data_IF_307583521969
#
_entry.id   IF_307583521969
#
_cell.length_a   1.000
_cell.length_b   1.000
_cell.length_c   1.000
_cell.angle_alpha   90.00
_cell.angle_beta   90.00
_cell.angle_gamma   90.00
#
_symmetry.space_group_name_H-M   'P 1'
#
loop_
_entity.id
_entity.type
_entity.pdbx_description
1 polymer ?
#
# COMPACT_ATOMS: atom_id res chain seq x y z
N UNK A 1 23.58 -13.93 -27.11
CA UNK A 1 22.30 -13.32 -27.36
C UNK A 1 21.14 -14.50 -27.67
N UNK A 2 21.21 -15.61 -28.02
CA UNK A 2 20.18 -16.48 -28.02
C UNK A 2 19.34 -16.70 -26.44
N UNK A 3 20.59 -17.12 -25.53
CA UNK A 3 19.93 -17.40 -24.13
C UNK A 3 19.31 -16.41 -23.35
N UNK A 4 19.85 -15.17 -23.65
CA UNK A 4 19.05 -13.64 -22.77
C UNK A 4 17.33 -13.67 -23.56
N UNK A 5 17.28 -13.66 -25.00
CA UNK A 5 16.13 -13.67 -25.56
C UNK A 5 14.98 -15.07 -25.03
N UNK A 6 15.69 -16.08 -24.95
CA UNK A 6 15.12 -17.39 -24.24
C UNK A 6 14.38 -16.83 -22.58
N UNK A 7 15.17 -15.94 -22.13
CA UNK A 7 14.97 -15.84 -20.74
C UNK A 7 14.02 -14.76 -20.71
N UNK A 8 14.04 -13.83 -21.29
CA UNK A 8 13.11 -12.94 -21.32
C UNK A 8 12.09 -13.21 -21.97
N UNK A 9 12.15 -14.13 -22.80
CA UNK A 9 10.76 -14.36 -23.43
C UNK A 9 9.85 -15.48 -22.39
N UNK A 10 10.62 -16.04 -21.92
CA UNK A 10 10.02 -16.85 -20.74
C UNK A 10 9.66 -16.32 -19.50
N UNK A 11 10.13 -14.94 -19.25
CA UNK A 11 9.62 -14.27 -18.13
C UNK A 11 8.47 -13.83 -18.60
N UNK A 12 8.56 -13.33 -19.84
CA UNK A 12 7.21 -12.20 -20.62
C UNK A 12 6.07 -12.97 -20.22
N UNK A 13 6.14 -14.29 -20.37
CA UNK A 13 5.21 -15.20 -20.75
C UNK A 13 4.38 -15.75 -19.39
N UNK A 14 5.47 -15.89 -18.36
CA UNK A 14 4.83 -16.16 -17.08
C UNK A 14 4.06 -14.91 -16.23
N UNK A 15 4.68 -14.19 -16.56
CA UNK A 15 4.06 -12.56 -15.98
C UNK A 15 2.24 -12.56 -16.22
N UNK A 16 1.36 -13.19 -17.60
CA UNK A 16 0.56 -13.01 -17.32
C UNK A 16 -0.13 -12.09 -17.75
N UNK A 17 0.84 -11.28 -18.86
CA UNK A 17 0.66 -9.96 -19.04
C UNK A 17 -0.72 -10.12 -20.07
N UNK A 18 -1.00 -11.09 -21.17
CA UNK A 18 -2.24 -11.17 -21.73
C UNK A 18 -3.45 -11.45 -21.02
N UNK A 19 -3.55 -11.87 -20.05
CA UNK A 19 -4.58 -12.47 -19.33
C UNK A 19 -5.34 -10.81 -18.20
N UNK A 20 -4.29 -9.79 -18.07
CA UNK A 20 -4.73 -8.61 -17.33
C UNK A 20 -4.73 -7.73 -18.66
N UNK A 21 -4.86 -7.81 -19.96
CA UNK A 21 -4.97 -7.27 -20.82
C UNK A 21 -6.36 -7.12 -21.63
N UNK A 22 -6.61 -8.66 -21.46
CA UNK A 22 -8.09 -9.27 -21.61
C UNK A 22 -9.52 -8.78 -21.16
N UNK A 23 -9.67 -8.61 -19.87
CA UNK A 23 -10.05 -8.16 -18.55
C UNK A 23 -10.37 -6.96 -18.39
N UNK A 24 -9.43 -5.89 -18.13
CA UNK A 24 -9.72 -4.58 -18.06
C UNK A 24 -9.92 -3.91 -19.43
N UNK A 25 -10.69 -2.73 -19.24
CA UNK A 25 -11.62 -2.05 -20.12
C UNK A 25 -11.19 -0.57 -20.53
N UNK A 26 -9.53 -1.01 -21.14
CA UNK A 26 -8.58 -0.33 -21.19
C UNK A 26 -8.75 0.46 -23.12
N UNK A 27 -9.82 -0.31 -23.51
CA UNK A 27 -9.62 0.23 -25.14
C UNK A 27 -10.45 1.34 -25.11
N UNK A 28 -11.39 1.91 -24.16
CA UNK A 28 -12.01 3.02 -24.47
C UNK A 28 -11.38 4.10 -24.33
N UNK A 29 -10.13 3.98 -22.94
CA UNK A 29 -9.16 4.95 -22.93
C UNK A 29 -7.83 5.28 -23.72
N UNK A 30 -7.98 4.22 -24.67
CA UNK A 30 -6.54 4.57 -25.64
C UNK A 30 -6.89 4.69 -26.95
N UNK A 31 -7.99 5.13 -27.69
CA UNK A 31 -8.81 5.64 -28.81
C UNK A 31 -7.77 6.86 -28.97
N UNK A 32 -7.51 7.34 -27.92
CA UNK A 32 -7.16 9.41 -28.22
C UNK A 32 -5.52 9.27 -27.79
N UNK A 33 -4.79 8.21 -27.55
CA UNK A 33 -3.41 8.14 -27.91
C UNK A 33 -2.43 6.82 -28.26
N UNK A 34 -2.36 7.19 -29.78
CA UNK A 34 -1.85 5.95 -30.47
C UNK A 34 -0.48 5.45 -29.97
N UNK A 35 -0.33 5.09 -28.72
CA UNK A 35 0.96 5.00 -27.97
C UNK A 35 0.81 3.09 -27.65
N UNK A 36 1.11 2.47 -28.33
CA UNK A 36 1.05 1.27 -27.74
C UNK A 36 2.15 0.74 -26.35
N UNK A 37 1.87 0.34 -25.51
CA UNK A 37 2.67 0.44 -24.19
C UNK A 37 3.92 -0.68 -24.46
N UNK A 38 3.61 -1.88 -25.04
CA UNK A 38 4.27 -2.45 -26.08
C UNK A 38 5.54 -1.85 -26.51
N UNK A 39 5.00 -1.01 -27.52
CA UNK A 39 6.09 -0.37 -28.07
C UNK A 39 6.82 0.68 -27.44
N UNK A 40 6.47 1.42 -25.86
CA UNK A 40 7.02 2.16 -25.46
C UNK A 40 8.18 1.70 -24.68
N UNK A 41 7.59 -0.18 -24.49
CA UNK A 41 8.66 -0.65 -24.11
C UNK A 41 9.78 -1.34 -24.68
N UNK A 42 9.76 -1.39 -25.92
CA UNK A 42 10.39 -1.97 -26.60
C UNK A 42 11.70 -1.23 -26.90
N UNK A 43 11.25 0.23 -27.38
CA UNK A 43 12.06 1.35 -27.18
C UNK A 43 12.97 1.54 -26.11
N UNK A 44 12.06 1.59 -24.74
CA UNK A 44 13.17 1.52 -23.80
C UNK A 44 14.19 0.30 -23.63
N UNK A 45 13.93 -1.16 -23.96
CA UNK A 45 14.89 -1.72 -24.06
C UNK A 45 15.98 -1.48 -25.08
N UNK A 46 15.57 -0.64 -26.47
CA UNK A 46 16.50 -0.89 -27.50
C UNK A 46 17.78 0.17 -26.96
N UNK A 47 16.97 1.21 -26.63
CA UNK A 47 17.76 2.41 -25.74
C UNK A 47 18.62 2.17 -24.59
N UNK A 48 18.69 0.98 -24.06
CA UNK A 48 19.26 0.48 -23.12
C UNK A 48 20.30 -0.30 -23.47
N UNK A 49 20.40 -1.17 -24.21
CA UNK A 49 20.57 -1.98 -25.17
C UNK A 49 22.14 -1.24 -25.82
N UNK A 50 21.38 -0.38 -26.74
CA UNK A 50 22.32 0.31 -27.27
C UNK A 50 22.91 1.40 -26.24
N UNK A 51 22.33 2.08 -25.01
CA UNK A 51 24.01 2.31 -24.46
C UNK A 51 24.80 1.82 -23.56
N UNK A 52 24.22 0.15 -23.48
CA UNK A 52 25.85 -1.28 -22.97
C UNK A 52 26.32 -0.86 -23.99
N UNK A 53 26.31 -1.29 -25.42
CA UNK A 53 27.02 -1.54 -26.21
C UNK A 53 27.68 -0.58 -26.52
N UNK A 54 27.01 1.13 -26.18
CA UNK A 54 28.08 2.57 -26.29
C UNK A 54 29.24 2.60 -25.23
N UNK A 55 28.72 1.65 -24.15
CA UNK A 55 29.72 1.90 -23.13
C UNK A 55 30.73 1.08 -22.83
N UNK A 56 30.86 -0.24 -23.89
CA UNK A 56 31.88 -0.85 -24.05
C UNK A 56 32.66 -0.46 -25.38
N UNK A 57 32.47 0.01 -25.88
CA UNK A 57 32.95 0.99 -26.82
C UNK A 57 33.76 2.15 -26.28
N UNK A 58 33.62 2.69 -25.33
CA UNK A 58 34.29 3.63 -24.33
C UNK A 58 34.71 3.28 -23.15
N UNK A 59 34.45 2.26 -23.10
CA UNK A 59 35.01 1.57 -21.41
C UNK A 59 36.75 0.96 -21.71
N UNK A 60 37.13 1.12 -23.27
CA UNK A 60 38.49 0.59 -23.81
C UNK A 60 39.80 1.84 -23.12
N UNK A 61 38.98 3.34 -23.12
CA UNK A 61 39.84 4.19 -22.48
C UNK A 61 39.92 4.12 -21.10
N UNK A 62 41.34 4.10 -20.50
CA UNK A 62 41.47 3.94 -18.92
C UNK A 62 40.67 4.71 -18.04
N UNK A 63 40.43 5.97 -18.41
CA UNK A 63 40.30 7.10 -17.42
C UNK A 63 39.11 8.04 -18.36
N UNK A 64 37.86 8.15 -19.08
CA UNK A 64 37.34 9.07 -19.66
C UNK A 64 35.54 9.62 -18.80
N UNK A 65 35.71 10.37 -18.23
CA UNK A 65 34.37 11.15 -18.00
C UNK A 65 33.23 10.62 -18.73
N UNK A 66 33.15 10.21 -19.87
CA UNK A 66 32.02 9.66 -20.46
C UNK A 66 31.48 8.26 -20.03
N UNK A 67 32.95 7.56 -19.58
CA UNK A 67 32.30 6.25 -18.90
C UNK A 67 31.76 6.51 -17.91
N UNK A 68 31.90 7.40 -17.41
CA UNK A 68 31.10 7.48 -15.40
C UNK A 68 29.91 8.23 -15.91
N UNK A 69 29.81 9.10 -16.97
CA UNK A 69 28.04 9.17 -17.36
C UNK A 69 27.20 8.08 -17.69
N UNK A 70 28.19 7.55 -18.59
CA UNK A 70 27.42 6.10 -19.17
C UNK A 70 26.68 5.24 -18.05
N UNK A 71 27.66 4.61 -17.38
CA UNK A 71 27.20 3.91 -16.10
C UNK A 71 26.42 4.30 -14.75
N UNK A 72 26.49 5.99 -14.80
CA UNK A 72 25.97 6.59 -13.83
C UNK A 72 23.90 6.23 -14.35
N UNK A 73 23.97 6.58 -16.05
CA UNK A 73 22.50 6.40 -17.26
C UNK A 73 22.30 4.63 -16.70
N UNK A 74 23.16 3.66 -16.64
CA UNK A 74 22.52 2.34 -16.70
C UNK A 74 22.34 2.18 -14.94
N UNK A 75 22.76 2.77 -14.33
CA UNK A 75 22.65 2.85 -12.96
C UNK A 75 21.37 3.52 -12.30
N UNK A 76 20.97 4.12 -13.74
CA UNK A 76 19.56 4.89 -13.21
C UNK A 76 18.36 4.08 -14.24
N UNK A 77 18.44 3.29 -14.78
CA UNK A 77 17.51 2.13 -15.20
C UNK A 77 16.69 1.12 -14.32
N UNK A 78 17.63 0.80 -13.08
CA UNK A 78 16.53 0.09 -12.21
C UNK A 78 15.82 0.88 -11.32
N UNK A 79 15.91 1.94 -11.09
CA UNK A 79 14.97 3.34 -10.67
C UNK A 79 13.97 3.62 -11.17
N UNK A 80 14.21 4.02 -12.68
CA UNK A 80 12.87 3.83 -13.20
C UNK A 80 12.32 2.87 -13.83
N UNK A 81 12.50 2.02 -13.71
CA UNK A 81 11.25 0.92 -13.32
C UNK A 81 10.86 0.55 -12.24
N UNK A 82 11.47 0.85 -10.85
CA UNK A 82 10.64 1.20 -9.90
C UNK A 82 9.78 1.96 -9.57
N UNK A 83 10.08 3.20 -10.64
CA UNK A 83 9.12 4.30 -10.32
C UNK A 83 7.81 3.74 -11.24
N UNK A 84 8.13 3.13 -12.04
CA UNK A 84 7.25 2.92 -12.97
C UNK A 84 6.04 1.78 -12.29
N UNK A 85 6.58 0.78 -11.58
CA UNK A 85 5.91 -0.07 -10.89
C UNK A 85 4.90 0.96 -9.76
N UNK A 86 5.52 1.64 -8.82
CA UNK A 86 5.05 2.53 -8.11
C UNK A 86 3.68 3.34 -8.67
N UNK A 87 4.07 3.70 -9.70
CA UNK A 87 2.63 4.07 -10.41
C UNK A 87 1.80 3.43 -10.79
N UNK A 88 2.24 2.28 -11.01
CA UNK A 88 0.78 1.26 -11.56
C UNK A 88 0.43 0.83 -10.22
N UNK A 89 0.89 0.13 -9.09
CA UNK A 89 0.61 -0.05 -7.84
C UNK A 89 -0.66 1.29 -7.89
N UNK A 90 0.16 2.27 -7.29
CA UNK A 90 -0.81 3.48 -6.72
C UNK A 90 -1.77 3.72 -7.77
N UNK A 91 -2.26 3.43 -9.19
CA UNK A 91 -3.31 3.73 -9.89
C UNK A 91 -4.14 2.55 -9.69
N UNK A 92 -3.56 1.43 -9.32
CA UNK A 92 -4.17 0.34 -9.11
C UNK A 92 -4.91 0.22 -7.74
N UNK A 93 -4.29 0.63 -6.45
CA UNK A 93 -4.68 1.14 -5.39
C UNK A 93 -5.84 2.31 -5.01
N UNK A 94 -5.50 3.19 -6.16
CA UNK A 94 -6.45 4.20 -6.14
C UNK A 94 -8.06 3.96 -6.55
N UNK A 95 -7.73 2.89 -8.00
CA UNK A 95 -9.13 2.30 -8.37
C UNK A 95 -9.95 1.70 -7.50
N UNK A 96 -9.16 0.96 -6.65
CA UNK A 96 -9.51 -0.25 -5.60
C UNK A 96 -10.31 0.32 -4.51
N UNK A 97 -10.00 1.50 -4.26
CA UNK A 97 -10.05 2.56 -3.33
C UNK A 97 -11.52 3.45 -3.57
N UNK A 98 -11.62 3.79 -4.13
CA UNK A 98 -12.47 4.54 -5.45
C UNK A 98 -13.68 3.47 -5.08
N UNK A 99 -13.34 2.05 -5.67
CA UNK A 99 -14.60 1.27 -5.86
C UNK A 99 -14.84 0.83 -4.51
N UNK A 100 -14.23 0.75 -3.55
CA UNK A 100 -14.86 0.62 -2.22
C UNK A 100 -15.37 1.79 -1.77
N UNK A 101 -15.06 2.82 -1.70
CA UNK A 101 -15.74 3.98 -1.26
C UNK A 101 -17.15 4.00 -1.78
N UNK A 102 -16.85 3.58 -3.40
CA UNK A 102 -18.41 3.98 -4.18
C UNK A 102 -19.54 3.36 -3.82
N UNK A 103 -19.30 2.34 -3.99
CA UNK A 103 -20.08 0.69 -2.68
C UNK A 103 -20.67 0.96 -1.19
N UNK A 104 -19.33 1.64 -0.75
CA UNK A 104 -20.00 1.92 0.65
C UNK A 104 -20.74 2.77 1.34
N UNK A 105 -20.27 4.12 0.22
CA UNK A 105 -21.23 5.02 0.14
C UNK A 105 -22.28 5.38 -0.90
N UNK A 106 -22.72 4.22 -2.09
CA UNK A 106 -23.48 4.32 -2.99
C UNK A 106 -24.86 4.58 -2.88
N UNK A 107 -25.73 4.52 -1.46
CA UNK A 107 -26.64 5.41 -1.47
C UNK A 107 -27.16 6.74 -1.11
N UNK A 108 -25.63 7.37 -1.68
CA UNK A 108 -25.48 9.01 -1.43
C UNK A 108 -24.73 9.26 -2.44
N UNK A 109 -25.38 10.94 -2.80
CA UNK A 109 -25.09 11.51 -3.91
C UNK A 109 -23.65 11.79 -4.01
N UNK A 110 -22.84 12.02 -2.77
CA UNK A 110 -21.55 12.26 -2.39
C UNK A 110 -20.85 11.17 -2.82
N UNK A 111 -20.91 9.71 -2.60
CA UNK A 111 -19.99 8.93 -2.72
C UNK A 111 -18.90 9.09 -3.74
N UNK A 112 -19.45 8.82 -4.94
CA UNK A 112 -18.64 9.43 -6.06
C UNK A 112 -17.41 10.33 -6.50
N UNK A 113 -18.34 11.37 -5.54
CA UNK A 113 -17.09 12.77 -5.79
C UNK A 113 -16.14 12.43 -4.11
N UNK A 114 -16.41 11.73 -2.95
CA UNK A 114 -15.38 11.58 -2.42
C UNK A 114 -14.53 9.98 -2.57
N UNK A 115 -14.92 9.20 -3.48
CA UNK A 115 -13.93 8.10 -4.22
C UNK A 115 -13.12 9.02 -5.03
N UNK A 116 -13.46 9.31 -5.68
CA UNK A 116 -12.73 10.46 -7.14
C UNK A 116 -11.52 10.92 -6.41
N UNK A 117 -11.85 11.77 -5.26
CA UNK A 117 -11.16 12.86 -4.41
C UNK A 117 -9.93 11.26 -3.37
N UNK A 118 -10.43 10.20 -3.01
CA UNK A 118 -9.72 9.89 -2.07
C UNK A 118 -8.40 9.20 -3.36
N UNK A 119 -9.23 8.53 -4.41
CA UNK A 119 -8.26 7.64 -6.01
C UNK A 119 -7.26 9.27 -5.73
N UNK A 120 -7.86 10.45 -6.17
CA UNK A 120 -7.03 11.47 -6.77
C UNK A 120 -5.34 11.63 -5.61
N UNK A 121 -6.20 11.54 -4.78
CA UNK A 121 -4.95 11.76 -2.92
C UNK A 121 -4.21 10.35 -3.06
N UNK A 122 -4.61 9.34 -3.74
CA UNK A 122 -3.49 8.37 -3.25
C UNK A 122 -2.62 8.26 -4.91
N UNK A 123 -3.15 8.69 -5.70
CA UNK A 123 -2.29 8.83 -7.10
C UNK A 123 -1.09 9.94 -7.13
N UNK A 124 -1.93 10.68 -6.12
CA UNK A 124 -1.18 11.85 -5.80
C UNK A 124 0.38 11.67 -5.65
N UNK A 125 0.08 10.99 -4.13
CA UNK A 125 0.67 10.39 -3.48
C UNK A 125 1.85 9.36 -4.06
N UNK A 126 1.05 8.41 -5.06
CA UNK A 126 2.21 7.37 -5.29
C UNK A 126 2.87 8.21 -6.67
N UNK A 127 2.90 9.53 -7.35
CA UNK A 127 3.35 10.32 -8.16
C UNK A 127 4.60 10.93 -7.55
N UNK A 128 4.31 11.77 -6.23
CA UNK A 128 5.48 11.99 -5.52
C UNK A 128 6.52 10.80 -4.94
N UNK A 129 5.85 9.27 -4.83
CA UNK A 129 6.81 8.32 -4.39
C UNK A 129 7.51 8.43 -5.64
N UNK A 130 7.23 8.12 -6.64
CA UNK A 130 7.73 7.62 -8.19
C UNK A 130 8.34 9.09 -8.70
N UNK A 131 8.51 10.30 -7.83
CA UNK A 131 9.07 11.29 -8.22
C UNK A 131 10.75 11.46 -7.25
N UNK A 132 9.85 10.74 -6.03
CA UNK A 132 11.63 10.71 -5.22
C UNK A 132 12.12 9.53 -5.53
N UNK A 133 11.81 8.05 -6.14
CA UNK A 133 12.32 6.86 -6.98
C UNK A 133 13.09 7.33 -7.73
N UNK A 134 12.91 8.32 -8.48
CA UNK A 134 13.80 8.85 -9.67
C UNK A 134 14.85 9.97 -9.06
N UNK A 135 15.00 10.33 -7.80
CA UNK A 135 15.64 10.62 -7.16
C UNK A 135 15.78 12.61 -8.01
N UNK A 136 14.50 12.93 -7.95
CA UNK A 136 14.74 13.97 -9.23
C UNK A 136 14.57 15.45 -7.94
N UNK A 137 15.52 15.71 -7.86
CA UNK A 137 15.81 16.90 -6.41
C UNK A 137 15.00 16.52 -5.35
N UNK A 138 15.77 15.18 -4.71
CA UNK A 138 14.29 14.58 -3.39
C UNK A 138 14.23 15.68 -2.60
N UNK A 139 15.46 16.73 -1.87
CA UNK A 139 14.84 17.56 -1.27
C UNK A 139 13.83 18.47 -1.03
N UNK A 140 13.79 18.94 -2.28
CA UNK A 140 12.45 19.39 -2.70
C UNK A 140 11.06 18.89 -2.98
N UNK A 141 11.22 17.51 -3.23
CA UNK A 141 9.71 16.56 -3.19
C UNK A 141 9.62 16.61 -1.92
N UNK A 142 10.60 15.62 -0.76
CA UNK A 142 10.53 15.76 0.52
C UNK A 142 9.69 16.89 0.84
N UNK A 143 10.08 18.08 0.90
CA UNK A 143 10.33 19.09 1.86
C UNK A 143 8.92 19.48 1.18
N UNK A 144 8.43 19.41 0.02
CA UNK A 144 7.12 20.09 -0.27
C UNK A 144 6.04 19.02 0.30
N UNK A 145 6.32 17.71 0.38
CA UNK A 145 5.33 16.67 0.72
C UNK A 145 5.68 16.77 2.31
N UNK A 146 6.21 17.18 2.79
CA UNK A 146 6.43 17.28 4.31
C UNK A 146 5.52 18.18 4.82
N UNK A 147 5.78 19.81 4.12
CA UNK A 147 4.73 20.76 4.22
C UNK A 147 3.45 20.37 3.81
N UNK A 148 3.04 19.82 2.86
CA UNK A 148 1.66 19.41 2.63
C UNK A 148 1.07 18.48 3.82
N UNK A 149 1.64 17.60 4.29
CA UNK A 149 1.20 16.89 5.95
C UNK A 149 1.23 17.88 6.95
N UNK A 150 2.39 18.41 7.13
CA UNK A 150 2.32 19.47 7.81
C UNK A 150 0.90 19.93 7.92
N UNK A 151 0.58 20.79 6.86
CA UNK A 151 -0.97 21.58 6.72
C UNK A 151 -1.97 21.13 7.43
N UNK A 152 -1.87 19.54 6.60
CA UNK A 152 -3.40 18.74 7.23
C UNK A 152 -3.27 18.00 8.68
N UNK A 153 -1.82 17.67 8.96
CA UNK A 153 -1.98 17.66 10.56
C UNK A 153 -1.86 18.78 11.05
N UNK A 154 -1.34 19.72 11.02
CA UNK A 154 -1.54 21.00 11.54
C UNK A 154 -2.98 21.36 11.54
N UNK A 155 -3.69 21.36 10.59
CA UNK A 155 -5.08 21.61 11.06
C UNK A 155 -6.08 21.15 11.66
N UNK A 156 -5.38 19.37 11.20
CA UNK A 156 -6.09 18.33 12.00
C UNK A 156 -5.80 18.61 13.71
N UNK A 157 -4.88 18.99 13.60
CA UNK A 157 -4.40 19.06 15.72
C UNK A 157 -5.05 20.13 15.70
N UNK A 158 -5.11 21.06 15.23
CA UNK A 158 -5.79 22.74 15.37
C UNK A 158 -7.31 22.43 15.50
N UNK A 159 -7.47 21.74 14.98
CA UNK A 159 -9.53 21.53 15.03
C UNK A 159 -9.59 20.44 15.94
N UNK A 160 -9.00 19.42 16.36
CA UNK A 160 -9.26 18.31 17.29
C UNK A 160 -9.13 19.03 19.10
N UNK A 161 -7.74 19.71 18.60
CA UNK A 161 -7.16 20.73 20.31
C UNK A 161 -8.11 21.45 20.81
N UNK A 162 -7.75 22.40 19.56
CA UNK A 162 -8.51 24.37 19.95
C UNK A 162 -10.08 23.64 19.76
N UNK A 163 -10.85 22.97 19.17
CA UNK A 163 -12.20 23.12 19.08
C UNK A 163 -12.92 22.09 19.40
N UNK A 164 -12.14 21.00 19.15
CA UNK A 164 -12.94 19.65 20.14
C UNK A 164 -12.65 19.79 21.41
N UNK A 165 -12.25 20.27 22.43
CA UNK A 165 -12.68 20.09 23.87
C UNK A 165 -13.80 20.19 24.45
N UNK A 166 -14.55 20.84 23.85
CA UNK A 166 -15.72 21.47 24.35
C UNK A 166 -17.28 20.14 24.49
N UNK A 167 -17.06 19.67 22.78
CA UNK A 167 -17.39 18.78 22.76
C UNK A 167 -17.17 17.16 23.09
N UNK A 168 -16.16 17.22 23.46
CA UNK A 168 -15.41 15.48 23.83
C UNK A 168 -15.44 15.56 25.32
N UNK A 169 -15.51 16.46 26.42
CA UNK A 169 -15.82 17.04 27.83
C UNK A 169 -16.66 16.50 28.21
N UNK A 170 -18.01 16.43 27.53
CA UNK A 170 -19.51 15.89 27.45
C UNK A 170 -19.74 14.31 27.50
N UNK A 171 -18.92 13.94 26.50
CA UNK A 171 -18.47 12.13 26.18
C UNK A 171 -17.66 11.58 27.47
N UNK A 172 -16.56 12.18 27.51
CA UNK A 172 -15.57 11.97 28.88
C UNK A 172 -16.83 11.92 30.51
N UNK A 173 -17.25 13.14 30.48
CA UNK A 173 -18.44 12.96 31.72
C UNK A 173 -18.93 11.67 31.34
N UNK A 174 -19.79 11.46 30.59
CA UNK A 174 -20.95 10.27 30.53
C UNK A 174 -20.09 8.88 30.45
N UNK A 175 -18.90 8.93 29.80
CA UNK A 175 -18.12 7.90 30.16
C UNK A 175 -18.23 7.73 31.61
N UNK A 176 -17.39 8.59 32.49
CA UNK A 176 -17.36 8.45 34.02
C UNK A 176 -18.89 8.15 34.70
N UNK A 177 -19.66 8.98 33.97
CA UNK A 177 -20.57 8.80 35.27
C UNK A 177 -21.25 7.37 34.82
N UNK A 178 -20.84 6.58 33.73
CA UNK A 178 -20.88 4.86 33.50
C UNK A 178 -20.43 4.21 33.93
N UNK A 179 -18.99 4.52 33.87
CA UNK A 179 -17.91 3.95 34.63
C UNK A 179 -18.11 3.79 36.43
N UNK A 180 -19.41 4.87 36.94
CA UNK A 180 -19.48 5.25 37.93
C UNK A 180 -20.58 4.67 38.64
N UNK A 181 -21.47 4.40 37.75
CA UNK A 181 -22.92 3.52 37.70
C UNK A 181 -22.42 2.14 37.88
N UNK A 182 -21.40 1.66 37.21
CA UNK A 182 -21.52 0.74 36.93
C UNK A 182 -20.17 -0.22 37.96
N UNK A 183 -19.34 0.42 38.54
CA UNK A 183 -18.25 0.83 39.46
C UNK A 183 -18.55 -0.67 40.69
N UNK A 184 -20.05 -0.30 41.39
CA UNK A 184 -20.85 -0.96 42.23
C UNK A 184 -21.23 -2.52 41.86
N UNK A 185 -21.92 -2.34 41.04
CA UNK A 185 -21.97 -3.94 40.14
C UNK A 185 -21.10 -4.45 39.78
N UNK A 186 -20.14 -4.36 39.60
CA UNK A 186 -18.76 -4.68 39.07
C UNK A 186 -17.74 -5.34 40.54
N UNK A 187 -18.12 -4.67 41.78
CA UNK A 187 -17.57 -4.85 43.00
C UNK A 187 -18.26 -5.48 42.95
N UNK A 188 -19.73 -5.79 42.83
CA UNK A 188 -20.45 -6.91 43.76
C UNK A 188 -20.39 -7.90 42.72
N UNK A 189 -20.22 -7.92 41.29
CA UNK A 189 -19.70 -9.28 40.58
C UNK A 189 -18.72 -9.79 41.18
N UNK A 190 -17.73 -8.81 41.50
CA UNK A 190 -16.16 -9.24 41.71
C UNK A 190 -16.00 -9.79 43.25
N UNK A 191 -17.32 -9.56 44.18
CA UNK A 191 -17.41 -9.79 45.63
C UNK A 191 -17.85 -11.27 45.22
N UNK A 192 -18.81 -11.28 44.65
CA UNK A 192 -20.10 -12.32 44.48
C UNK A 192 -19.27 -13.62 43.55
N UNK A 193 -18.28 -13.25 42.82
CA UNK A 193 -17.47 -14.33 42.66
C UNK A 193 -16.81 -14.65 43.16
N UNK A 194 -17.15 -15.70 43.97
CA UNK A 194 -15.92 -16.25 45.10
C UNK A 194 -14.59 -16.63 44.44
N UNK A 195 -13.73 -16.56 45.19
CA UNK A 195 -12.94 -17.36 45.03
C UNK A 195 -12.75 -19.29 44.80
N UNK A 196 -13.84 -19.53 44.81
CA UNK A 196 -14.09 -20.55 44.32
C UNK A 196 -14.79 -20.78 43.32
N UNK A 197 -15.21 -20.05 42.51
CA UNK A 197 -16.11 -20.13 41.70
C UNK A 197 -15.40 -19.93 40.55
N UNK A 198 -14.53 -19.52 40.39
CA UNK A 198 -12.35 -18.94 39.68
C UNK A 198 -12.17 -20.33 40.02
N UNK A 199 -12.07 -21.30 40.92
CA UNK A 199 -10.99 -21.62 41.20
C UNK A 199 -12.35 -23.22 40.49
N UNK A 200 -13.46 -23.01 40.79
CA UNK A 200 -14.44 -24.13 39.61
C UNK A 200 -14.24 -23.86 38.31
N UNK A 201 -14.09 -22.75 37.73
CA UNK A 201 -13.83 -22.65 36.30
C UNK A 201 -12.60 -22.35 36.01
N UNK A 202 -11.80 -22.67 36.50
CA UNK A 202 -10.47 -23.19 36.38
C UNK A 202 -10.14 -24.33 35.98
N UNK A 203 -10.73 -25.37 37.28
CA UNK A 203 -10.57 -27.13 37.03
C UNK A 203 -11.66 -27.46 35.95
N UNK A 204 -12.63 -26.93 35.58
CA UNK A 204 -13.61 -26.84 34.37
C UNK A 204 -12.79 -26.95 33.14
N UNK A 205 -12.05 -25.57 33.16
CA UNK A 205 -11.40 -25.11 32.09
C UNK A 205 -10.38 -26.13 31.63
N UNK A 206 -9.26 -26.78 32.73
CA UNK A 206 -8.74 -27.71 32.86
C UNK A 206 -9.00 -28.69 32.42
N UNK A 207 -10.40 -29.66 32.86
CA UNK A 207 -11.45 -30.79 32.22
C UNK A 207 -11.03 -31.09 30.78
N UNK A 208 -11.99 -29.76 29.99
CA UNK A 208 -12.62 -29.66 29.16
C UNK A 208 -10.75 -29.45 27.90
N UNK A 209 -9.96 -28.72 28.45
CA UNK A 209 -8.49 -29.07 28.06
C UNK A 209 -8.06 -30.28 27.69
N UNK A 210 -7.55 -31.27 28.74
CA UNK A 210 -7.64 -32.34 28.93
C UNK A 210 -8.63 -33.60 27.93
N UNK A 211 -9.47 -32.95 28.13
CA UNK A 211 -10.52 -34.17 27.19
C UNK A 211 -10.54 -33.71 25.84
N UNK A 212 -10.56 -32.04 25.60
CA UNK A 212 -10.10 -32.04 23.85
C UNK A 212 -8.45 -32.57 23.73
N UNK A 213 -7.83 -32.47 24.43
CA UNK A 213 -6.66 -32.87 24.24
C UNK A 213 -6.72 -34.75 23.83
N UNK A 214 -7.30 -34.86 24.26
CA UNK A 214 -7.65 -37.13 24.63
C UNK A 214 -8.60 -37.09 23.55
N UNK A 215 -9.14 -36.45 23.04
CA UNK A 215 -10.31 -36.69 21.77
C UNK A 215 -9.13 -36.79 20.22
N UNK A 216 -8.05 -35.76 20.17
CA UNK A 216 -7.43 -35.17 19.09
C UNK A 216 -5.99 -36.61 18.82
N UNK A 217 -6.25 -37.70 19.93
CA UNK A 217 -5.26 -38.97 19.82
C UNK A 217 -5.68 -40.35 19.48
N UNK A 218 -6.81 -40.73 19.25
CA UNK A 218 -8.01 -41.52 19.00
C UNK A 218 -8.01 -41.75 17.45
N UNK A 219 -8.12 -40.88 17.09
CA UNK A 219 -8.53 -41.48 15.66
C UNK A 219 -7.49 -41.25 14.16
N UNK A 220 -6.11 -41.63 14.55
CA UNK A 220 -5.17 -42.40 13.33
C UNK A 220 -4.94 -44.00 13.73
N UNK A 221 -5.74 -44.53 13.80
CA UNK A 221 -5.80 -46.19 13.50
C UNK A 221 -7.02 -46.95 12.48
N UNK A 222 -6.92 -46.48 11.24
CA UNK A 222 -7.54 -47.68 10.73
C UNK A 222 -7.17 -47.31 8.82
#
# INVERSE_FOLDING_TARGET
>A
AKAIAKILSKLLDRVGFNRAVERGGLKTAMDKSQLDPSDLLGKVVYYALMLFVLQLAFGVFPANPISDLITSVIAYLPKIFVAIIIIVVASAIGAAVREIVDASLGGLSYGKMLGNIASAFILAVGVFAALNQLEIAEPIVNGLFYALLAIFAGSAIIAIGGGGIMPMRSKWEQALTKAEQEAPAIKQQAANTSSEDLKARAEQRKQQASQAGNSGSGSTRA
#
